data_IF_467673963845
#
_entry.id   IF_467673963845
#
_cell.length_a   1.000
_cell.length_b   1.000
_cell.length_c   1.000
_cell.angle_alpha   90.00
_cell.angle_beta   90.00
_cell.angle_gamma   90.00
#
_symmetry.space_group_name_H-M   'P 1'
#
loop_
_entity.id
_entity.type
_entity.pdbx_description
1 polymer ?
#
# COMPACT_ATOMS: atom_id res chain seq x y z
N UNK A 1 4.56 14.37 -21.91
CA UNK A 1 3.66 13.82 -21.82
C UNK A 1 3.51 12.94 -23.10
N UNK A 2 3.91 12.38 -23.69
CA UNK A 2 4.01 11.97 -24.68
C UNK A 2 3.08 11.65 -26.17
N UNK A 3 2.41 12.42 -26.91
CA UNK A 3 1.12 11.70 -26.83
C UNK A 3 -0.69 11.68 -26.76
N UNK A 4 -0.55 11.83 -24.95
CA UNK A 4 -1.81 11.63 -24.70
C UNK A 4 -2.26 13.35 -24.20
N UNK A 5 -1.71 13.70 -23.80
CA UNK A 5 -2.07 15.35 -23.02
C UNK A 5 -0.98 16.63 -23.18
N UNK A 6 -1.69 17.82 -23.26
CA UNK A 6 -1.09 19.03 -23.09
C UNK A 6 -0.59 19.29 -21.82
N UNK A 7 -0.22 20.84 -21.57
CA UNK A 7 0.01 21.55 -20.06
C UNK A 7 -1.30 22.17 -19.87
N UNK A 8 -1.63 22.68 -21.15
CA UNK A 8 -3.30 23.54 -21.70
C UNK A 8 -4.11 22.84 -20.78
N UNK A 9 -4.44 21.14 -21.63
CA UNK A 9 -5.28 20.48 -21.32
C UNK A 9 -5.50 19.95 -19.90
N UNK A 10 -4.48 20.03 -19.39
CA UNK A 10 -4.50 19.79 -17.50
C UNK A 10 -4.54 20.58 -17.33
N UNK A 11 -4.53 21.85 -17.25
CA UNK A 11 -5.06 23.13 -16.49
C UNK A 11 -6.45 22.97 -17.17
N UNK A 12 -6.83 22.94 -18.01
CA UNK A 12 -8.68 23.13 -17.93
C UNK A 12 -9.14 22.27 -18.80
N UNK A 13 -9.42 20.90 -18.17
CA UNK A 13 -9.70 19.51 -18.68
C UNK A 13 -11.02 20.01 -19.41
N UNK A 14 -11.29 19.04 -19.97
CA UNK A 14 -12.92 18.49 -20.97
C UNK A 14 -13.40 17.67 -20.90
N UNK A 15 -14.48 17.02 -21.34
CA UNK A 15 -15.49 16.06 -21.59
C UNK A 15 -14.83 14.66 -22.37
N UNK A 16 -14.43 15.64 -23.67
CA UNK A 16 -13.68 15.49 -24.63
C UNK A 16 -12.34 14.81 -24.38
N UNK A 17 -11.37 15.19 -24.06
CA UNK A 17 -10.24 15.16 -23.25
C UNK A 17 -10.41 13.76 -22.37
N UNK A 18 -11.36 13.65 -21.83
CA UNK A 18 -11.29 12.42 -20.78
C UNK A 18 -11.23 11.19 -21.33
N UNK A 19 -12.27 11.01 -22.72
CA UNK A 19 -13.25 10.36 -23.41
C UNK A 19 -11.77 9.87 -24.25
N UNK A 20 -11.10 10.56 -24.85
CA UNK A 20 -10.01 10.39 -25.87
C UNK A 20 -8.33 9.51 -24.45
N UNK A 21 -8.73 10.07 -23.58
CA UNK A 21 -7.27 9.26 -22.95
C UNK A 21 -8.06 7.73 -22.45
N UNK A 22 -9.81 7.77 -22.31
CA UNK A 22 -10.27 5.96 -22.04
C UNK A 22 -10.02 5.49 -22.72
N UNK A 23 -10.10 6.29 -24.01
CA UNK A 23 -10.35 5.07 -25.07
C UNK A 23 -8.63 4.96 -25.45
N UNK A 24 -7.65 5.48 -25.62
CA UNK A 24 -6.76 5.43 -25.43
C UNK A 24 -5.82 4.07 -24.42
N UNK A 25 -6.31 3.74 -23.39
CA UNK A 25 -6.85 3.20 -22.40
C UNK A 25 -6.60 1.95 -23.05
N UNK A 26 -7.78 1.77 -23.28
CA UNK A 26 -8.42 0.93 -23.75
C UNK A 26 -7.66 -0.19 -24.91
N UNK A 27 -6.88 1.18 -25.96
CA UNK A 27 -6.57 0.78 -26.93
C UNK A 27 -4.72 -0.13 -26.51
N UNK A 28 -4.67 0.02 -25.57
CA UNK A 28 -3.50 -0.08 -24.94
C UNK A 28 -3.98 -1.45 -23.96
N UNK A 29 -5.00 -1.81 -23.61
CA UNK A 29 -5.28 -3.20 -23.19
C UNK A 29 -5.37 -3.88 -24.56
N UNK A 30 -6.41 -3.50 -24.87
CA UNK A 30 -6.01 -4.35 -26.63
C UNK A 30 -5.09 -5.20 -26.77
N UNK A 31 -4.05 -4.26 -27.06
CA UNK A 31 -2.62 -4.19 -27.52
C UNK A 31 -1.24 -5.46 -26.77
N UNK A 32 -1.87 -4.85 -25.64
CA UNK A 32 -1.46 -5.63 -24.33
C UNK A 32 -1.73 -7.18 -24.28
N UNK A 33 -2.92 -6.98 -24.89
CA UNK A 33 -3.69 -8.67 -24.88
C UNK A 33 -3.46 -9.54 -26.30
N UNK A 34 -2.81 -8.51 -27.34
CA UNK A 34 -2.42 -9.17 -28.28
C UNK A 34 -1.37 -9.89 -28.45
N UNK A 35 -0.19 -8.74 -27.56
CA UNK A 35 1.08 -9.84 -27.45
C UNK A 35 1.29 -10.38 -25.96
N UNK A 36 0.26 -10.68 -25.36
CA UNK A 36 0.35 -12.00 -24.35
C UNK A 36 -0.37 -13.06 -24.72
N UNK A 37 -0.74 -12.68 -26.05
CA UNK A 37 -1.37 -14.40 -27.12
C UNK A 37 -0.58 -14.85 -27.50
N UNK A 38 0.66 -13.88 -28.48
CA UNK A 38 1.53 -14.04 -28.98
C UNK A 38 2.80 -14.38 -28.34
N UNK A 39 2.86 -14.01 -27.04
CA UNK A 39 3.47 -15.04 -26.19
C UNK A 39 4.03 -16.18 -26.29
N UNK A 40 2.60 -16.17 -25.29
CA UNK A 40 2.15 -17.46 -24.83
C UNK A 40 1.90 -18.48 -26.39
N UNK A 41 1.58 -18.05 -27.45
CA UNK A 41 1.60 -19.51 -28.62
C UNK A 41 3.61 -19.79 -29.15
N UNK A 42 4.12 -18.68 -28.83
CA UNK A 42 5.65 -18.49 -28.90
C UNK A 42 6.20 -19.59 -28.11
N UNK A 43 5.70 -20.21 -27.12
CA UNK A 43 6.61 -20.85 -25.92
C UNK A 43 7.25 -20.24 -25.01
N UNK A 44 7.65 -18.29 -25.22
CA UNK A 44 8.01 -17.56 -24.31
C UNK A 44 8.06 -17.65 -22.79
N UNK A 45 8.60 -17.56 -22.26
CA UNK A 45 8.69 -17.77 -20.64
C UNK A 45 8.38 -16.58 -19.93
N UNK A 46 7.57 -15.99 -20.05
CA UNK A 46 7.19 -14.43 -19.06
C UNK A 46 7.68 -14.46 -18.07
N UNK A 47 9.10 -15.07 -17.51
CA UNK A 47 9.74 -14.94 -16.43
C UNK A 47 10.78 -13.19 -16.53
N UNK A 48 9.85 -12.04 -17.00
CA UNK A 48 10.96 -11.06 -16.91
C UNK A 48 11.53 -10.65 -15.66
N UNK A 49 12.18 -11.24 -15.15
CA UNK A 49 13.05 -10.73 -13.83
C UNK A 49 13.08 -9.27 -14.00
N UNK A 50 12.60 -7.94 -13.47
CA UNK A 50 12.52 -6.44 -13.62
C UNK A 50 13.66 -5.91 -13.68
N UNK A 51 14.90 -6.80 -13.37
CA UNK A 51 16.60 -6.26 -13.56
C UNK A 51 16.91 -6.04 -14.79
N UNK A 52 16.23 -6.28 -16.11
CA UNK A 52 16.70 -6.78 -17.91
C UNK A 52 15.97 -5.64 -18.56
N UNK A 53 15.04 -4.83 -18.24
CA UNK A 53 14.28 -3.63 -19.04
C UNK A 53 14.72 -2.25 -18.31
N UNK A 54 15.36 -1.29 -19.56
CA UNK A 54 14.96 -0.46 -19.39
C UNK A 54 14.11 0.78 -19.09
N UNK A 55 13.87 1.62 -17.86
CA UNK A 55 12.95 2.62 -17.60
C UNK A 55 12.02 3.04 -18.80
N UNK A 56 12.91 3.51 -19.88
CA UNK A 56 12.48 3.77 -21.33
C UNK A 56 11.56 3.16 -21.77
N UNK A 57 12.36 1.63 -22.38
CA UNK A 57 11.44 0.44 -22.68
C UNK A 57 10.13 0.33 -21.83
N UNK A 58 9.75 0.06 -20.62
CA UNK A 58 8.98 -0.20 -19.99
C UNK A 58 8.13 0.93 -20.20
N UNK A 59 8.59 2.26 -20.33
CA UNK A 59 7.88 3.32 -20.16
C UNK A 59 6.61 3.40 -21.36
N UNK A 60 7.37 2.90 -22.22
CA UNK A 60 6.65 2.80 -23.97
C UNK A 60 5.39 1.48 -23.88
N UNK A 61 6.34 0.45 -23.14
CA UNK A 61 4.86 -0.26 -22.75
C UNK A 61 3.49 -0.02 -22.96
N UNK A 62 2.58 -1.32 -23.55
CA UNK A 62 1.51 -1.01 -23.43
C UNK A 62 0.34 -1.11 -21.83
N UNK A 63 1.47 -1.84 -21.08
CA UNK A 63 1.12 -1.74 -20.24
C UNK A 63 1.34 -0.22 -19.04
N UNK A 64 2.33 0.34 -19.10
CA UNK A 64 2.61 1.78 -18.71
C UNK A 64 1.68 2.86 -19.42
N UNK A 65 1.28 2.33 -20.72
CA UNK A 65 1.03 3.50 -21.58
C UNK A 65 -0.69 3.64 -20.77
N UNK A 66 -1.49 2.47 -20.86
CA UNK A 66 -2.41 2.33 -20.35
C UNK A 66 -2.77 2.90 -19.07
N UNK A 67 -2.37 2.52 -17.81
CA UNK A 67 -2.10 2.51 -16.89
C UNK A 67 -1.49 4.25 -16.72
N UNK A 68 -0.70 4.91 -17.26
CA UNK A 68 -0.82 6.64 -17.44
C UNK A 68 -2.30 6.97 -18.00
N UNK A 69 -2.94 6.83 -19.15
CA UNK A 69 -3.80 6.85 -20.02
C UNK A 69 -4.83 7.04 -19.21
N UNK A 70 -5.41 5.58 -18.05
CA UNK A 70 -6.18 6.12 -16.94
C UNK A 70 -6.20 6.89 -16.15
N UNK A 71 -5.35 6.74 -15.97
CA UNK A 71 -4.68 7.81 -14.54
C UNK A 71 -5.20 9.30 -14.28
N UNK A 72 -4.34 9.18 -16.12
CA UNK A 72 -4.54 10.84 -16.09
C UNK A 72 -6.45 11.21 -16.52
N UNK A 73 -7.05 10.09 -17.05
CA UNK A 73 -8.58 10.49 -17.22
C UNK A 73 -8.86 10.70 -16.08
N UNK A 74 -8.66 9.76 -14.90
CA UNK A 74 -9.39 9.82 -13.67
C UNK A 74 -9.38 10.88 -13.08
N UNK A 75 -8.03 11.56 -12.93
CA UNK A 75 -7.69 12.71 -12.08
C UNK A 75 -8.19 14.14 -12.78
N UNK A 76 -8.12 13.93 -14.09
CA UNK A 76 -8.69 15.12 -15.28
C UNK A 76 -10.15 15.12 -15.02
N UNK A 77 -10.65 14.22 -15.20
CA UNK A 77 -12.20 13.68 -15.20
C UNK A 77 -11.97 14.74 -13.41
N UNK A 78 -11.72 14.15 -12.58
CA UNK A 78 -11.44 14.63 -10.84
C UNK A 78 -11.86 16.52 -11.20
N UNK A 79 -10.71 16.61 -11.67
CA UNK A 79 -10.42 18.20 -12.04
C UNK A 79 -11.40 18.87 -12.19
N UNK A 80 -11.71 18.36 -14.09
CA UNK A 80 -13.18 19.05 -14.14
C UNK A 80 -14.39 19.13 -13.48
N UNK A 81 -14.84 18.25 -12.99
CA UNK A 81 -15.26 18.36 -11.94
C UNK A 81 -15.66 19.14 -10.75
N UNK A 82 -14.35 19.64 -10.11
CA UNK A 82 -13.96 20.77 -8.93
C UNK A 82 -14.37 22.17 -10.01
N UNK A 83 -13.75 22.09 -11.26
CA UNK A 83 -13.69 23.21 -11.55
C UNK A 83 -15.13 23.57 -12.10
N UNK A 84 -15.89 23.14 -12.39
CA UNK A 84 -17.89 22.85 -13.01
C UNK A 84 -18.57 23.88 -11.81
N UNK A 85 -18.07 23.07 -10.32
CA UNK A 85 -18.59 23.82 -9.15
C UNK A 85 -17.83 24.88 -8.59
N UNK A 86 -16.67 25.79 -9.03
CA UNK A 86 -15.81 26.44 -8.32
C UNK A 86 -15.44 25.80 -6.96
N UNK A 87 -14.91 24.80 -7.27
CA UNK A 87 -14.30 24.44 -5.66
C UNK A 87 -12.92 25.76 -5.22
N UNK A 88 -12.71 25.94 -6.31
CA UNK A 88 -11.70 26.96 -5.82
C UNK A 88 -11.63 28.07 -4.89
N UNK A 89 -13.29 28.22 -5.30
CA UNK A 89 -13.98 29.73 -4.95
C UNK A 89 -14.53 29.63 -3.62
N UNK A 90 -15.43 28.88 -3.85
CA UNK A 90 -16.54 28.56 -2.61
C UNK A 90 -16.79 26.70 -2.18
N UNK A 91 -15.45 26.02 -1.56
CA UNK A 91 -15.05 25.02 -1.32
C UNK A 91 -16.09 24.08 -0.69
N UNK A 92 -16.89 24.82 0.47
CA UNK A 92 -17.88 24.02 1.52
C UNK A 92 -19.29 24.19 0.44
N UNK A 93 -19.17 25.19 -0.29
CA UNK A 93 -20.56 25.34 -0.82
C UNK A 93 -20.45 24.12 -2.23
N UNK A 94 -19.02 23.70 -2.70
CA UNK A 94 -18.93 23.02 -3.97
C UNK A 94 -18.70 21.71 -3.55
N UNK A 95 -18.40 21.29 -1.82
CA UNK A 95 -18.60 19.80 -1.36
C UNK A 95 -20.04 19.62 -1.45
N UNK A 96 -20.75 19.97 -1.20
CA UNK A 96 -22.25 20.13 -1.19
C UNK A 96 -23.06 19.43 -2.25
N UNK A 97 -22.67 20.30 -3.05
CA UNK A 97 -23.04 19.95 -4.90
C UNK A 97 -22.37 18.90 -5.13
N UNK A 98 -21.13 18.54 -4.84
CA UNK A 98 -20.78 17.26 -5.35
C UNK A 98 -20.60 16.12 -4.66
N UNK A 99 -21.67 16.30 -3.21
CA UNK A 99 -21.86 14.77 -2.39
C UNK A 99 -23.05 14.54 -3.00
N UNK A 100 -24.15 15.82 -3.63
CA UNK A 100 -25.58 15.34 -4.38
C UNK A 100 -25.53 14.79 -5.83
N UNK A 101 -24.39 14.40 -6.58
CA UNK A 101 -24.28 14.17 -7.87
C UNK A 101 -22.99 12.62 -7.57
N UNK A 102 -23.47 11.27 -8.81
CA UNK A 102 -22.48 10.37 -8.49
C UNK A 102 -21.18 10.59 -9.12
N UNK A 103 -21.13 11.67 -10.40
CA UNK A 103 -20.47 11.90 -10.96
C UNK A 103 -19.81 12.51 -9.96
N UNK A 104 -19.90 14.22 -8.69
CA UNK A 104 -19.54 14.76 -7.91
C UNK A 104 -18.71 13.65 -7.07
N UNK A 105 -19.15 12.64 -6.18
CA UNK A 105 -18.89 11.63 -5.62
C UNK A 105 -17.77 10.94 -6.15
N UNK A 106 -17.51 10.13 -7.34
CA UNK A 106 -16.08 9.68 -8.49
C UNK A 106 -15.55 10.69 -7.93
N UNK A 107 -15.59 11.91 -8.63
CA UNK A 107 -14.55 13.04 -8.36
C UNK A 107 -14.03 13.01 -7.06
N UNK A 108 -14.47 13.14 -6.34
CA UNK A 108 -14.20 13.08 -4.75
C UNK A 108 -13.50 12.10 -4.76
N UNK A 109 -13.98 10.65 -4.62
CA UNK A 109 -13.22 9.56 -4.20
C UNK A 109 -11.99 9.20 -5.15
N UNK A 110 -12.10 10.03 -6.34
CA UNK A 110 -10.68 10.23 -7.51
C UNK A 110 -9.68 10.89 -6.30
N UNK A 111 -9.67 12.11 -6.17
CA UNK A 111 -9.15 13.11 -5.70
C UNK A 111 -8.66 12.58 -4.26
N UNK A 112 -9.39 12.17 -3.46
CA UNK A 112 -8.76 11.11 -2.55
C UNK A 112 -8.21 10.18 -2.46
N UNK A 113 -8.17 9.14 -3.36
CA UNK A 113 -7.05 8.24 -3.72
C UNK A 113 -6.26 8.58 -4.36
N UNK A 114 -5.95 9.46 -5.23
CA UNK A 114 -5.11 10.38 -5.77
C UNK A 114 -3.52 10.90 -4.48
N UNK A 115 -4.38 11.42 -3.39
CA UNK A 115 -4.00 12.00 -2.46
C UNK A 115 -3.10 10.92 -1.93
N UNK A 116 -3.93 9.99 -1.48
CA UNK A 116 -3.30 8.39 -0.48
C UNK A 116 -2.41 7.97 -1.13
N UNK A 117 -2.49 7.98 -2.52
CA UNK A 117 -1.32 7.27 -3.47
C UNK A 117 -0.14 7.81 -3.56
N UNK A 118 0.23 9.31 -3.12
CA UNK A 118 0.86 9.70 -3.14
C UNK A 118 2.10 9.90 -1.66
N UNK A 119 0.82 9.77 -0.63
CA UNK A 119 2.12 9.52 0.55
C UNK A 119 2.01 8.50 1.10
N UNK A 120 1.04 6.98 0.84
CA UNK A 120 1.15 5.81 1.85
C UNK A 120 2.24 4.33 1.34
N UNK A 121 2.78 4.81 0.18
CA UNK A 121 3.53 3.70 -0.50
C UNK A 121 5.05 3.95 -0.28
N UNK A 122 5.13 5.34 0.46
CA UNK A 122 6.39 5.92 0.94
C UNK A 122 7.32 6.23 2.69
N UNK A 123 5.32 6.26 3.38
CA UNK A 123 4.98 7.08 4.60
C UNK A 123 4.66 6.21 5.29
N UNK A 124 4.28 4.72 5.21
CA UNK A 124 3.83 3.96 5.77
C UNK A 124 4.30 2.43 5.76
N UNK A 125 4.58 1.63 6.50
CA UNK A 125 5.20 0.36 6.54
C UNK A 125 4.54 -0.54 7.06
N UNK A 126 3.73 -1.94 6.26
CA UNK A 126 3.07 -2.95 7.73
C UNK A 126 3.86 -3.82 7.59
N UNK A 127 3.76 -4.52 9.25
CA UNK A 127 5.02 -4.88 10.02
C UNK A 127 4.06 -6.28 9.44
N UNK A 128 4.35 -7.78 8.71
CA UNK A 128 3.74 -8.81 8.16
C UNK A 128 3.99 -9.67 9.39
N UNK A 129 5.41 -10.11 10.26
CA UNK A 129 5.63 -10.94 11.04
C UNK A 129 6.52 -9.88 12.18
N UNK A 130 5.76 -9.75 13.21
CA UNK A 130 6.68 -9.66 14.64
C UNK A 130 6.63 -10.23 15.75
N UNK A 131 7.11 -10.46 16.52
CA UNK A 131 7.51 -11.78 17.83
C UNK A 131 9.23 -11.92 17.91
N UNK A 132 9.27 -12.63 19.08
CA UNK A 132 10.72 -12.99 19.54
C UNK A 132 10.38 -14.19 19.34
N UNK A 133 11.44 -15.23 18.66
CA UNK A 133 11.60 -16.89 18.89
C UNK A 133 12.04 -17.49 20.01
N UNK A 134 11.73 -18.61 20.14
CA UNK A 134 11.74 -18.86 21.53
C UNK A 134 13.71 -19.00 21.41
N UNK A 135 13.62 -19.15 22.89
CA UNK A 135 13.06 -19.07 24.07
C UNK A 135 12.81 -17.20 24.71
N UNK A 136 13.07 -16.39 23.60
CA UNK A 136 12.61 -15.13 24.35
C UNK A 136 11.61 -14.91 24.03
N UNK A 137 10.51 -15.75 24.17
CA UNK A 137 8.97 -15.61 23.24
C UNK A 137 8.94 -15.40 24.89
N UNK A 138 9.10 -16.41 26.14
CA UNK A 138 9.02 -16.25 27.06
C UNK A 138 9.17 -15.14 27.92
N UNK A 139 10.55 -14.49 27.48
CA UNK A 139 11.02 -12.93 28.29
C UNK A 139 10.16 -12.04 27.67
N UNK A 140 8.90 -11.99 27.42
CA UNK A 140 8.19 -10.99 26.48
C UNK A 140 8.89 -10.34 25.78
N UNK A 141 9.59 -11.07 24.72
CA UNK A 141 10.33 -10.31 23.36
C UNK A 141 9.74 -10.05 22.65
N UNK A 142 8.47 -10.31 22.08
CA UNK A 142 7.50 -10.03 21.43
C UNK A 142 7.61 -8.63 21.44
N UNK A 143 7.17 -8.29 22.63
CA UNK A 143 6.78 -6.84 23.21
C UNK A 143 8.23 -6.29 22.96
N UNK A 144 9.16 -6.11 23.30
CA UNK A 144 10.32 -5.73 22.89
C UNK A 144 10.49 -4.99 21.67
N UNK A 145 10.68 -6.49 20.86
CA UNK A 145 11.14 -6.21 19.16
C UNK A 145 9.59 -5.33 18.57
N UNK A 146 8.18 -5.39 18.88
CA UNK A 146 7.17 -4.51 18.67
C UNK A 146 7.63 -3.05 19.30
N UNK A 147 8.31 -2.82 20.07
CA UNK A 147 8.88 -1.82 21.17
C UNK A 147 9.76 -0.58 19.79
N UNK A 148 10.55 -1.87 19.65
CA UNK A 148 12.22 -1.56 18.97
C UNK A 148 11.56 -1.26 17.70
N UNK A 149 10.68 -1.61 17.18
CA UNK A 149 9.87 -1.73 15.46
C UNK A 149 8.89 -0.04 15.40
N UNK A 150 9.15 0.31 16.47
CA UNK A 150 8.39 1.95 16.96
C UNK A 150 9.40 2.97 17.45
N UNK A 151 10.74 3.00 17.64
CA UNK A 151 11.99 3.04 17.73
C UNK A 151 12.46 4.16 16.43
N UNK A 152 12.84 5.44 17.08
CA UNK A 152 13.73 6.37 15.96
C UNK A 152 14.83 5.75 15.52
N UNK A 153 15.52 5.10 15.71
CA UNK A 153 16.01 3.94 14.78
C UNK A 153 15.70 3.21 13.55
N UNK A 154 14.72 2.84 13.72
CA UNK A 154 13.87 2.26 12.63
C UNK A 154 13.62 3.15 11.28
N UNK A 155 12.68 4.34 11.81
CA UNK A 155 12.95 5.36 11.18
C UNK A 155 14.07 6.18 10.36
N UNK A 156 14.96 6.46 11.47
CA UNK A 156 16.38 6.73 10.27
C UNK A 156 16.78 5.41 9.55
N UNK A 157 16.84 4.17 10.04
CA UNK A 157 17.36 3.43 8.89
C UNK A 157 16.70 3.09 7.91
N UNK A 158 14.84 3.14 7.61
CA UNK A 158 14.29 3.07 6.84
C UNK A 158 14.22 4.50 5.81
N UNK A 159 14.63 5.50 6.49
CA UNK A 159 15.40 6.59 5.53
C UNK A 159 16.46 6.27 4.71
N UNK A 160 17.60 6.14 5.41
CA UNK A 160 18.69 5.41 5.00
C UNK A 160 18.67 4.57 3.93
N UNK A 161 17.89 3.57 4.07
CA UNK A 161 17.43 2.94 2.79
C UNK A 161 16.92 3.34 1.45
N UNK A 162 15.71 4.49 1.64
CA UNK A 162 14.71 4.28 1.08
C UNK A 162 15.09 6.20 0.44
N UNK A 163 15.64 6.99 1.09
CA UNK A 163 15.48 8.20 0.33
C UNK A 163 15.93 8.77 -0.88
N UNK A 164 16.82 7.99 -1.45
CA UNK A 164 17.14 7.94 -2.71
C UNK A 164 17.14 6.95 -3.97
N UNK A 165 16.09 6.19 -3.18
CA UNK A 165 15.93 4.59 -4.17
C UNK A 165 14.28 5.64 -5.04
N UNK A 166 14.46 5.32 -6.54
CA UNK A 166 13.55 5.66 -7.26
C UNK A 166 12.49 4.54 -7.36
N UNK A 167 11.46 5.33 -7.16
CA UNK A 167 10.15 4.45 -6.86
C UNK A 167 9.96 4.03 -8.38
N UNK A 168 9.69 2.36 -8.22
CA UNK A 168 9.85 1.73 -9.81
C UNK A 168 8.68 1.99 -10.29
N UNK A 169 7.26 1.71 -10.19
CA UNK A 169 5.80 2.23 -10.73
C UNK A 169 6.10 3.61 -11.23
N UNK A 170 6.24 4.46 -10.38
CA UNK A 170 6.04 5.93 -10.55
C UNK A 170 7.45 6.63 -11.25
N UNK A 171 8.63 5.80 -11.35
CA UNK A 171 9.37 6.30 -12.40
C UNK A 171 8.87 6.04 -14.01
N UNK A 172 8.37 4.90 -14.01
CA UNK A 172 8.00 3.96 -15.50
C UNK A 172 6.85 4.53 -15.94
N UNK A 173 5.72 5.11 -14.74
CA UNK A 173 4.59 6.51 -15.09
C UNK A 173 4.71 7.87 -15.65
N UNK A 174 6.47 8.05 -14.94
CA UNK A 174 6.97 9.16 -15.49
C UNK A 174 7.26 9.40 -16.74
N UNK A 175 8.27 8.41 -17.02
CA UNK A 175 8.87 8.23 -18.23
C UNK A 175 10.65 8.90 -17.84
N UNK A 176 10.61 8.98 -16.46
CA UNK A 176 12.25 9.65 -15.52
C UNK A 176 12.05 9.12 -14.21
N UNK A 177 12.82 8.91 -13.45
CA UNK A 177 12.96 8.63 -12.08
C UNK A 177 12.14 9.61 -11.16
N UNK A 178 11.88 8.77 -10.55
CA UNK A 178 10.60 9.54 -9.50
C UNK A 178 11.28 9.24 -8.15
N UNK A 179 11.97 9.88 -7.19
CA UNK A 179 12.03 9.59 -6.22
C UNK A 179 11.17 10.44 -5.23
N UNK A 180 10.80 9.86 -4.25
CA UNK A 180 9.94 10.72 -3.25
C UNK A 180 10.34 10.59 -1.57
N UNK A 181 9.64 11.10 -0.93
CA UNK A 181 10.27 11.65 0.65
C UNK A 181 10.00 9.86 1.54
N UNK A 182 11.13 9.33 2.25
CA UNK A 182 10.88 8.39 2.97
C UNK A 182 10.44 8.28 4.25
N UNK A 183 9.42 9.48 4.21
CA UNK A 183 9.11 9.59 5.94
C UNK A 183 8.24 8.92 6.28
N UNK A 184 9.39 7.60 7.42
CA UNK A 184 8.23 6.67 7.98
C UNK A 184 7.43 7.23 9.32
N UNK A 185 5.85 7.44 9.15
CA UNK A 185 5.04 8.27 10.03
C UNK A 185 4.52 7.25 10.59
N UNK A 186 4.11 6.16 10.06
CA UNK A 186 3.12 5.22 10.83
C UNK A 186 3.26 3.73 10.28
N UNK A 187 3.32 2.81 11.13
CA UNK A 187 3.17 1.30 10.89
C UNK A 187 2.08 1.05 11.24
N UNK A 188 1.99 -0.26 10.61
CA UNK A 188 0.57 -1.12 10.76
C UNK A 188 1.21 -2.36 11.32
N UNK A 189 0.13 -3.00 11.58
CA UNK A 189 0.46 -4.62 11.58
C UNK A 189 -0.88 -5.32 11.82
N UNK A 190 -1.46 -7.10 11.08
CA UNK A 190 -2.29 -7.58 11.71
C UNK A 190 -2.10 -8.71 12.62
N UNK A 191 -3.30 -9.28 13.35
CA UNK A 191 -2.61 -10.37 14.39
C UNK A 191 -2.82 -11.43 14.42
N UNK A 192 -2.31 -12.23 14.76
CA UNK A 192 -2.13 -13.57 14.23
C UNK A 192 -3.60 -14.28 14.63
N UNK A 193 -4.58 -13.60 15.48
CA UNK A 193 -5.84 -14.65 15.86
C UNK A 193 -6.98 -12.97 15.66
N UNK A 194 -7.92 -13.73 15.78
CA UNK A 194 -9.16 -12.70 15.72
C UNK A 194 -9.36 -11.79 17.43
N UNK A 195 -8.59 -12.43 18.50
CA UNK A 195 -9.34 -12.00 19.41
C UNK A 195 -8.17 -11.53 20.47
N UNK A 196 -7.72 -10.00 20.73
CA UNK A 196 -7.02 -9.43 21.16
C UNK A 196 -5.55 -9.36 20.57
N UNK A 197 -4.95 -8.83 20.75
CA UNK A 197 -3.19 -8.98 21.20
C UNK A 197 -2.83 -8.50 22.03
N UNK A 198 -2.11 -8.86 22.90
CA UNK A 198 -1.70 -8.75 24.05
C UNK A 198 0.02 -7.87 24.08
N UNK A 199 0.60 -8.44 22.97
CA UNK A 199 1.66 -7.93 22.21
C UNK A 199 1.53 -6.39 22.20
N UNK A 200 0.41 -6.00 21.27
CA UNK A 200 0.20 -4.89 20.93
C UNK A 200 -0.52 -3.91 21.88
N UNK A 201 -2.02 -4.29 22.03
CA UNK A 201 -2.91 -3.36 23.07
C UNK A 201 -2.01 -2.99 24.62
N UNK A 202 -1.34 -3.63 24.81
CA UNK A 202 -0.76 -3.35 26.55
C UNK A 202 0.69 -2.15 26.36
N UNK A 203 1.00 -2.33 24.97
CA UNK A 203 2.69 -1.32 24.30
C UNK A 203 2.44 -0.06 24.41
N UNK A 204 2.79 1.20 25.35
CA UNK A 204 3.04 2.14 25.11
C UNK A 204 4.55 2.76 25.84
N UNK A 205 4.91 3.59 24.76
CA UNK A 205 6.21 4.16 24.35
C UNK A 205 6.73 5.69 25.14
N UNK A 206 6.67 6.11 26.16
CA UNK A 206 6.68 7.24 26.66
C UNK A 206 8.01 8.37 25.69
N UNK A 207 6.95 9.59 25.52
CA UNK A 207 7.59 10.54 24.56
C UNK A 207 7.89 11.52 25.37
N UNK A 208 8.37 12.72 24.99
CA UNK A 208 8.17 14.12 25.48
C UNK A 208 7.06 15.08 25.38
N UNK A 209 7.41 15.92 26.99
CA UNK A 209 6.13 16.65 26.67
C UNK A 209 4.80 15.61 26.89
N UNK A 210 4.47 14.61 27.39
CA UNK A 210 3.17 13.38 27.67
C UNK A 210 2.73 13.23 25.97
N UNK A 211 3.68 13.25 25.15
CA UNK A 211 3.46 12.61 23.94
C UNK A 211 3.70 10.90 24.23
N UNK A 212 3.27 9.90 23.74
CA UNK A 212 3.18 8.76 23.77
C UNK A 212 3.28 8.12 22.40
N UNK A 213 3.79 6.82 22.44
CA UNK A 213 3.62 5.83 21.52
C UNK A 213 2.79 4.44 21.38
N UNK A 214 2.01 4.43 21.11
CA UNK A 214 1.00 3.21 21.32
C UNK A 214 0.76 2.37 19.81
N UNK A 215 0.20 0.93 20.13
CA UNK A 215 -0.72 0.52 18.91
C UNK A 215 -2.07 1.27 19.52
N UNK A 216 -2.37 1.34 18.35
CA UNK A 216 -4.00 1.47 18.16
C UNK A 216 -4.88 0.57 17.76
N UNK A 217 -5.79 -0.30 18.02
CA UNK A 217 -6.51 -1.38 17.45
C UNK A 217 -7.97 -0.28 16.54
N UNK A 218 -7.27 -0.53 14.68
CA UNK A 218 -8.11 0.55 13.66
C UNK A 218 -9.37 -0.81 13.30
N UNK A 219 -9.62 -1.77 13.88
CA UNK A 219 -10.70 -2.61 13.49
C UNK A 219 -9.96 -3.97 12.98
N UNK A 220 -11.01 -4.70 12.15
CA UNK A 220 -10.79 -6.16 11.90
C UNK A 220 -11.12 -6.66 9.87
N UNK A 221 -10.52 -7.18 9.52
CA UNK A 221 -10.39 -7.91 8.40
C UNK A 221 -11.36 -8.72 8.36
N UNK A 222 -11.89 -9.05 6.89
CA UNK A 222 -13.01 -9.96 6.45
C UNK A 222 -12.18 -11.12 6.16
N UNK A 223 -11.35 -11.23 6.43
CA UNK A 223 -10.42 -12.83 5.96
C UNK A 223 -10.74 -13.32 4.51
N UNK A 224 -9.73 -12.55 3.87
CA UNK A 224 -9.91 -13.06 2.27
C UNK A 224 -8.54 -13.19 1.85
N UNK A 225 -8.33 -15.22 0.92
CA UNK A 225 -7.22 -15.46 0.56
C UNK A 225 -7.61 -16.88 -0.41
N UNK A 226 -6.57 -17.21 -0.74
CA UNK A 226 -6.77 -18.44 -1.22
C UNK A 226 -5.96 -19.83 -0.47
N UNK A 227 -6.29 -19.34 0.79
CA UNK A 227 -5.20 -20.70 1.60
C UNK A 227 -5.92 -22.09 1.97
N UNK A 228 -7.27 -21.81 1.63
CA UNK A 228 -7.81 -22.39 1.83
C UNK A 228 -8.02 -23.78 0.23
N UNK A 229 -7.22 -23.76 -0.68
CA UNK A 229 -7.47 -24.29 -1.77
C UNK A 229 -6.00 -25.01 -1.72
N UNK A 230 -6.09 -25.93 -2.22
CA UNK A 230 -4.81 -26.64 -2.11
C UNK A 230 -4.18 -26.31 -3.52
N UNK A 231 -2.56 -26.63 -3.07
CA UNK A 231 -2.01 -25.91 -4.21
C UNK A 231 -2.32 -26.89 -5.99
N UNK A 232 -2.64 -28.04 -5.99
CA UNK A 232 -3.05 -28.92 -6.79
C UNK A 232 -4.36 -28.00 -7.56
N UNK A 233 -5.53 -27.40 -6.98
CA UNK A 233 -6.26 -27.12 -7.13
C UNK A 233 -6.02 -25.85 -7.79
N UNK A 234 -5.20 -24.94 -7.47
CA UNK A 234 -4.59 -23.65 -7.55
C UNK A 234 -4.51 -24.02 -8.99
N UNK A 235 -3.47 -24.86 -9.15
CA UNK A 235 -2.70 -24.79 -10.26
C UNK A 235 -4.23 -25.80 -11.26
N UNK A 236 -4.65 -26.34 -11.30
CA UNK A 236 -5.98 -26.87 -12.22
C UNK A 236 -6.58 -25.65 -12.63
N UNK A 237 -7.37 -24.85 -11.64
CA UNK A 237 -7.73 -23.20 -12.29
C UNK A 237 -6.93 -22.43 -13.10
N UNK A 238 -5.60 -22.30 -12.78
CA UNK A 238 -4.39 -21.46 -13.43
C UNK A 238 -4.29 -22.16 -14.86
N UNK A 239 -4.19 -23.38 -15.14
CA UNK A 239 -4.38 -24.19 -16.51
C UNK A 239 -5.62 -24.20 -16.99
N UNK A 240 -6.84 -24.22 -16.39
CA UNK A 240 -8.53 -23.80 -17.11
C UNK A 240 -8.17 -22.60 -17.84
N UNK A 241 -7.21 -21.15 -16.99
CA UNK A 241 -8.05 -19.75 -17.42
C UNK A 241 -6.52 -19.77 -18.36
N UNK A 242 -5.84 -20.53 -18.90
CA UNK A 242 -4.72 -20.70 -19.55
C UNK A 242 -5.54 -21.00 -21.07
N UNK A 243 -6.11 -22.14 -20.68
CA UNK A 243 -6.41 -22.78 -22.09
C UNK A 243 -7.98 -22.51 -22.64
N UNK A 244 -8.68 -21.56 -21.57
CA UNK A 244 -10.07 -20.84 -22.13
C UNK A 244 -9.51 -19.77 -22.54
N UNK A 245 -8.40 -18.84 -22.05
CA UNK A 245 -8.17 -17.84 -23.05
C UNK A 245 -7.25 -17.70 -24.06
N UNK A 246 -6.63 -19.13 -24.19
CA UNK A 246 -5.56 -18.95 -25.08
C UNK A 246 -4.34 -18.16 -24.68
N UNK A 247 -4.27 -17.69 -23.54
CA UNK A 247 -2.94 -17.14 -22.65
C UNK A 247 -3.16 -16.99 -21.59
N UNK A 248 -1.77 -16.60 -20.94
CA UNK A 248 -1.39 -16.55 -20.04
C UNK A 248 -1.52 -14.68 -19.03
N UNK A 249 -3.08 -14.39 -18.94
CA UNK A 249 -3.23 -13.41 -18.49
C UNK A 249 -2.64 -12.43 -17.31
N UNK A 250 -1.95 -13.27 -16.74
CA UNK A 250 -1.14 -12.65 -15.52
C UNK A 250 0.25 -13.62 -15.58
N UNK A 251 0.88 -12.87 -15.60
CA UNK A 251 2.17 -13.02 -16.21
C UNK A 251 3.17 -12.82 -14.89
N UNK A 252 3.34 -11.52 -13.64
CA UNK A 252 3.56 -12.00 -12.14
C UNK A 252 4.70 -10.56 -12.41
N UNK A 253 4.43 -10.29 -13.31
CA UNK A 253 5.24 -8.63 -13.97
C UNK A 253 4.74 -7.40 -12.79
N UNK A 254 5.18 -7.02 -11.77
CA UNK A 254 5.68 -6.21 -11.10
C UNK A 254 4.28 -5.00 -11.32
N UNK A 255 3.30 -4.40 -10.41
CA UNK A 255 2.84 -3.29 -10.95
C UNK A 255 1.38 -3.56 -11.60
N UNK A 256 1.34 -4.99 -11.61
CA UNK A 256 -0.16 -5.77 -12.40
C UNK A 256 -1.39 -5.90 -11.49
N UNK A 257 -1.11 -5.77 -10.06
CA UNK A 257 -1.78 -5.83 -9.33
C UNK A 257 -1.66 -6.40 -7.97
N UNK A 258 -2.29 -6.71 -6.87
CA UNK A 258 -1.88 -7.20 -5.92
C UNK A 258 -2.46 -9.13 -6.17
N UNK A 259 -1.49 -10.13 -5.65
CA UNK A 259 -1.42 -11.08 -5.54
C UNK A 259 -2.15 -11.71 -6.97
N UNK A 260 -1.09 -12.16 -7.42
CA UNK A 260 -0.85 -12.79 -9.13
C UNK A 260 -2.06 -14.41 -8.62
N UNK A 261 -1.84 -15.29 -7.74
CA UNK A 261 -2.25 -16.63 -7.29
C UNK A 261 -3.41 -15.89 -6.70
N UNK A 262 -3.92 -14.96 -6.02
CA UNK A 262 -5.46 -14.59 -6.22
C UNK A 262 -6.42 -14.42 -7.64
N UNK A 263 -5.73 -13.36 -7.91
CA UNK A 263 -6.35 -12.88 -9.33
C UNK A 263 -6.34 -14.28 -10.44
N UNK A 264 -5.80 -15.08 -10.95
CA UNK A 264 -5.71 -16.50 -11.67
C UNK A 264 -7.13 -17.44 -10.65
N UNK A 265 -6.49 -17.22 -9.38
CA UNK A 265 -7.81 -18.29 -8.93
C UNK A 265 -9.20 -17.89 -9.01
N UNK A 266 -9.73 -16.55 -8.81
CA UNK A 266 -11.01 -15.43 -9.23
C UNK A 266 -11.20 -16.03 -10.42
N UNK A 267 -10.08 -15.89 -11.41
CA UNK A 267 -10.81 -15.97 -13.03
C UNK A 267 -11.15 -17.66 -13.18
N UNK A 268 -10.26 -18.41 -12.45
CA UNK A 268 -10.28 -19.56 -12.41
C UNK A 268 -11.87 -20.41 -12.13
N UNK A 269 -12.06 -19.92 -10.78
CA UNK A 269 -13.33 -20.28 -10.23
C UNK A 269 -14.12 -19.33 -11.07
N UNK A 270 -14.52 -18.25 -11.96
CA UNK A 270 -15.33 -17.69 -12.32
C UNK A 270 -16.05 -18.83 -13.50
N UNK A 271 -14.91 -19.10 -14.77
CA UNK A 271 -14.99 -20.07 -15.15
C UNK A 271 -15.36 -21.34 -15.27
N UNK A 272 -15.63 -21.66 -13.97
CA UNK A 272 -16.63 -23.02 -14.21
C UNK A 272 -17.52 -22.78 -13.02
N UNK A 273 -18.04 -21.61 -13.03
CA UNK A 273 -19.40 -20.74 -12.70
C UNK A 273 -19.34 -21.01 -10.99
N UNK A 274 -18.59 -20.78 -10.38
CA UNK A 274 -18.17 -20.85 -8.62
C UNK A 274 -18.12 -19.38 -8.33
N UNK A 275 -19.22 -18.68 -7.81
CA UNK A 275 -18.67 -17.58 -7.01
C UNK A 275 -17.80 -17.21 -6.61
N UNK A 276 -16.70 -16.53 -6.21
CA UNK A 276 -15.69 -16.53 -6.49
C UNK A 276 -15.35 -16.24 -4.49
N UNK A 277 -16.23 -15.13 -4.13
CA UNK A 277 -16.15 -14.78 -2.78
C UNK A 277 -16.78 -15.95 -1.74
N UNK A 278 -17.79 -16.62 -2.01
CA UNK A 278 -17.68 -18.07 -1.51
C UNK A 278 -16.51 -19.00 -0.96
N UNK A 279 -15.37 -18.88 -1.87
CA UNK A 279 -14.41 -20.18 -1.91
C UNK A 279 -13.08 -18.78 -1.62
N UNK A 280 -13.35 -17.48 -1.96
CA UNK A 280 -12.46 -16.72 -1.38
C UNK A 280 -12.17 -16.19 0.09
N UNK A 281 -13.80 -15.61 0.55
CA UNK A 281 -13.69 -15.16 1.89
C UNK A 281 -14.05 -15.95 2.58
N UNK A 282 -12.47 -16.50 3.12
CA UNK A 282 -12.63 -17.89 4.59
C UNK A 282 -13.26 -17.01 5.87
N UNK A 283 -13.27 -16.37 6.47
CA UNK A 283 -14.09 -15.43 7.42
C UNK A 283 -13.09 -16.16 8.32
N UNK A 284 -11.70 -15.75 8.60
CA UNK A 284 -11.20 -15.76 9.45
C UNK A 284 -10.34 -14.31 9.82
N UNK A 285 -11.28 -13.31 10.57
CA UNK A 285 -10.47 -12.34 10.34
C UNK A 285 -9.50 -11.83 11.45
N UNK A 286 -8.66 -10.87 11.23
CA UNK A 286 -7.46 -10.59 11.96
C UNK A 286 -7.49 -9.16 12.42
N UNK A 287 -7.50 -8.41 13.98
CA UNK A 287 -7.55 -7.27 14.11
C UNK A 287 -6.37 -7.13 13.38
N UNK A 288 -6.71 -5.43 13.27
CA UNK A 288 -5.57 -4.05 12.81
C UNK A 288 -5.34 -3.26 14.05
N UNK A 289 -3.74 -3.89 13.66
CA UNK A 289 -3.54 -2.20 14.72
C UNK A 289 -2.70 -1.18 14.03
N UNK A 290 -2.85 -0.08 14.47
CA UNK A 290 -1.19 1.01 14.27
C UNK A 290 -0.59 1.79 14.73
N UNK A 291 0.31 2.26 14.39
CA UNK A 291 1.27 3.15 15.55
C UNK A 291 1.89 4.20 15.15
N UNK A 292 1.55 5.56 15.53
CA UNK A 292 2.09 6.51 14.78
C UNK A 292 3.05 6.90 15.56
N UNK A 293 3.93 7.08 14.80
CA UNK A 293 5.33 7.37 14.60
C UNK A 293 5.08 9.15 15.22
N UNK A 294 4.78 9.97 14.43
CA UNK A 294 4.85 11.15 14.30
C UNK A 294 3.48 11.69 14.89
N UNK A 295 3.26 12.98 15.53
CA UNK A 295 2.04 13.51 16.41
C UNK A 295 1.35 13.95 15.48
N UNK A 296 1.36 14.26 14.33
CA UNK A 296 1.04 14.78 13.24
C UNK A 296 0.65 13.50 11.85
N UNK A 297 0.74 12.35 12.34
CA UNK A 297 1.45 11.40 11.45
C UNK A 297 0.10 11.55 10.55
N UNK A 298 -1.54 11.62 10.61
CA UNK A 298 -2.45 11.79 10.37
C UNK A 298 -2.51 13.04 8.92
N UNK A 299 -2.48 14.46 9.71
CA UNK A 299 -2.13 15.49 8.88
C UNK A 299 -0.67 15.45 7.78
N UNK A 300 0.36 14.89 8.22
CA UNK A 300 1.16 14.77 6.90
C UNK A 300 0.59 14.01 5.99
N UNK A 301 0.10 12.44 5.96
CA UNK A 301 -0.39 11.55 5.14
C UNK A 301 -1.35 12.10 4.67
N UNK A 302 -2.15 13.31 4.95
CA UNK A 302 -3.28 14.03 4.42
C UNK A 302 -3.08 14.94 3.86
N UNK A 303 -1.28 15.41 3.69
CA UNK A 303 -0.59 16.59 2.99
C UNK A 303 -1.23 18.06 3.47
N UNK A 304 -1.52 17.79 4.99
CA UNK A 304 -2.05 19.25 5.36
C UNK A 304 -0.55 19.58 6.30
N UNK A 305 0.50 19.10 6.60
CA UNK A 305 1.49 19.46 7.01
C UNK A 305 2.25 19.06 5.82
N UNK A 306 3.79 19.75 5.99
CA UNK A 306 4.92 18.96 4.48
C UNK A 306 5.98 18.63 5.30
N UNK A 307 5.66 18.25 6.62
CA UNK A 307 7.22 17.71 7.50
C UNK A 307 6.44 16.84 8.57
N UNK A 308 7.11 15.77 8.87
CA UNK A 308 6.70 15.01 10.29
C UNK A 308 7.45 15.48 11.55
N UNK A 309 6.49 16.00 12.10
CA UNK A 309 6.75 16.22 13.56
C UNK A 309 7.25 14.75 14.95
N UNK A 310 8.08 13.83 14.82
CA UNK A 310 8.31 12.51 15.52
C UNK A 310 8.27 12.87 16.79
N UNK A 311 7.65 11.81 17.36
CA UNK A 311 7.50 11.75 18.93
C UNK A 311 8.81 11.20 19.48
N UNK A 312 9.61 10.88 18.80
CA UNK A 312 10.95 10.43 19.19
C UNK A 312 11.60 10.85 18.07
N UNK A 313 12.86 11.86 18.05
CA UNK A 313 13.54 12.03 17.51
C UNK A 313 14.34 11.33 16.47
N UNK A 314 14.30 11.32 15.19
CA UNK A 314 15.56 9.97 14.50
C UNK A 314 16.96 10.39 14.43
N UNK A 315 17.15 11.50 14.57
CA UNK A 315 18.56 12.66 14.58
C UNK A 315 19.15 12.11 16.16
N UNK A 316 18.59 11.63 16.92
CA UNK A 316 18.64 11.23 18.39
C UNK A 316 18.28 9.67 18.35
N UNK A 317 18.54 9.14 17.33
CA UNK A 317 18.13 7.35 17.19
C UNK A 317 18.65 6.43 18.10
N UNK A 318 19.81 6.48 18.52
CA UNK A 318 20.57 5.63 19.61
C UNK A 318 19.75 6.16 21.21
N UNK A 319 20.03 7.56 21.12
CA UNK A 319 19.62 7.77 22.56
C UNK A 319 18.03 7.27 22.67
N UNK A 320 17.25 7.61 22.17
CA UNK A 320 15.45 7.17 21.96
C UNK A 320 15.66 5.99 21.89
N UNK A 321 16.54 5.64 21.12
CA UNK A 321 15.89 3.67 21.23
C UNK A 321 16.55 3.22 22.59
N UNK A 322 17.39 3.36 23.26
CA UNK A 322 17.94 3.18 24.25
C UNK A 322 17.11 3.63 25.87
N UNK A 323 16.15 4.43 24.92
CA UNK A 323 15.35 5.00 26.28
C UNK A 323 14.09 3.64 25.94
N UNK A 324 14.08 3.15 25.02
CA UNK A 324 12.73 2.36 24.50
C UNK A 324 13.18 1.07 25.39
N UNK A 325 14.77 0.85 24.94
CA UNK A 325 14.94 -0.58 25.82
C UNK A 325 14.97 -0.40 27.34
N UNK A 326 15.67 0.80 28.04
CA UNK A 326 15.35 1.00 29.43
C UNK A 326 14.04 0.96 29.93
N UNK A 327 13.30 1.35 29.41
CA UNK A 327 12.05 1.56 29.88
C UNK A 327 11.12 -0.22 29.83
N UNK A 328 11.42 -1.19 28.45
CA UNK A 328 11.19 -1.98 28.80
C UNK A 328 11.62 -3.15 29.57
N UNK A 329 13.05 -2.63 30.28
CA UNK A 329 13.99 -4.03 31.14
C UNK A 329 13.38 -3.00 32.60
N UNK A 330 13.03 -1.93 32.56
CA UNK A 330 12.32 -1.53 34.32
C UNK A 330 11.70 -2.24 34.68
N UNK A 331 10.33 -2.49 34.50
CA UNK A 331 9.81 -3.45 35.15
C UNK A 331 10.01 -4.68 35.74
N UNK A 332 10.87 -5.59 34.64
CA UNK A 332 11.69 -6.89 34.85
C UNK A 332 12.78 -6.80 35.76
N UNK A 333 13.80 -5.57 35.74
CA UNK A 333 14.91 -5.73 36.54
C UNK A 333 14.81 -5.60 38.28
N UNK A 334 13.29 -4.82 38.56
CA UNK A 334 12.50 -4.94 39.59
C UNK A 334 11.84 -6.54 40.22
N UNK A 335 11.16 -7.23 39.03
CA UNK A 335 10.88 -8.44 39.61
C UNK A 335 12.45 -9.49 40.28
N UNK A 336 13.39 -9.76 39.55
CA UNK A 336 14.31 -10.41 39.74
C UNK A 336 15.06 -9.76 41.24
N UNK A 337 15.16 -8.75 41.65
CA UNK A 337 15.27 -8.43 42.70
C UNK A 337 14.08 -8.62 44.11
N UNK A 338 13.02 -8.63 43.75
CA UNK A 338 12.04 -9.00 44.90
C UNK A 338 12.28 -10.82 45.33
N UNK A 339 12.57 -11.54 44.09
CA UNK A 339 12.94 -13.16 43.91
C UNK A 339 14.34 -13.20 44.95
N UNK A 340 15.48 -12.40 44.94
CA UNK A 340 16.78 -12.85 45.54
C UNK A 340 16.47 -12.22 46.83
N UNK A 341 15.77 -11.18 47.47
CA UNK A 341 15.03 -10.90 49.01
C UNK A 341 14.17 -12.10 49.61
N UNK A 342 13.64 -13.73 48.73
CA UNK A 342 12.68 -14.26 49.74
C UNK A 342 13.82 -15.11 49.75
N UNK A 343 15.29 -15.48 49.33
CA UNK A 343 15.91 -16.73 49.71
C UNK A 343 16.59 -16.01 50.65
#
# INVERSE_FOLDING_TARGET
MDGLTTEKECKKPTDALVRRLLAAAEDSARERRGQLRDSHRKGESVKRTESESSVEEDTNSPLYVRKRAQALADILFARLMFQKVGFGDSPATALRRLLESDEGRKALRIGLHSNKKTKLGTSMMDIIVCGAIPPYSELLGGKLVAMLMSSPQVVRDYREVYADQPGQIASRLAGTPVVRAADLVFLTTTSLYHVGSSQYERLRIPGPCGKEIRFEHLGQTEGCGSTVLSTETTDFLLQLTVKAEGMRRVNNIFGEGVSPKLRMTRDGLALIGIPQDLVLRHNCPRLIYGVRLASNAYEYLRGEDAEPAYVLSPERSEEGTGAVIRHWLAPRARVGQSERKGE
#
